data_IF_476788216182
#
_entry.id   IF_476788216182
#
_cell.length_a   1.000
_cell.length_b   1.000
_cell.length_c   1.000
_cell.angle_alpha   90.00
_cell.angle_beta   90.00
_cell.angle_gamma   90.00
#
_symmetry.space_group_name_H-M   'P 1'
#
loop_
_entity.id
_entity.type
_entity.pdbx_description
1 polymer ?
#
# COMPACT_ATOMS: atom_id res chain seq x y z
N UNK A 1 -7.51 -2.13 21.70
CA UNK A 1 -7.46 -0.74 20.76
C UNK A 1 -6.74 -0.44 19.77
N UNK A 2 -6.68 0.39 18.41
CA UNK A 2 -5.00 0.58 17.84
C UNK A 2 -4.84 2.05 17.90
N UNK A 3 -3.32 1.88 18.75
CA UNK A 3 -2.97 3.19 18.82
C UNK A 3 -2.16 3.45 17.32
N UNK A 4 -1.28 2.87 16.57
CA UNK A 4 -1.00 3.10 15.18
C UNK A 4 -1.39 2.29 14.10
N UNK A 5 -1.03 2.95 12.70
CA UNK A 5 -1.48 2.24 10.97
C UNK A 5 0.14 2.74 10.71
N UNK A 6 0.67 1.33 9.70
CA UNK A 6 1.91 2.05 8.95
C UNK A 6 0.83 1.82 7.93
N UNK A 7 1.04 2.95 6.83
CA UNK A 7 0.39 2.67 5.42
C UNK A 7 1.48 3.06 4.42
N UNK A 8 1.35 3.05 3.44
CA UNK A 8 2.35 3.84 1.93
C UNK A 8 1.27 4.79 2.15
N UNK A 9 2.35 5.73 1.73
CA UNK A 9 1.48 7.24 1.29
C UNK A 9 2.33 8.02 1.15
N UNK A 10 3.08 8.61 -0.38
CA UNK A 10 3.96 9.18 -1.22
C UNK A 10 2.82 10.16 -2.33
N UNK A 11 4.04 10.60 -2.61
CA UNK A 11 3.66 11.85 -3.93
C UNK A 11 2.58 11.07 -5.15
N UNK A 12 3.10 10.07 -5.06
CA UNK A 12 2.16 9.15 -6.59
C UNK A 12 1.52 7.97 -5.86
N UNK A 13 1.10 7.75 -4.50
CA UNK A 13 -0.48 7.36 -4.22
C UNK A 13 -0.59 7.83 -2.73
N UNK A 14 -1.61 8.58 -2.97
CA UNK A 14 -2.55 9.72 -1.77
C UNK A 14 -3.73 8.89 -1.63
N UNK A 15 -4.08 7.22 -1.85
CA UNK A 15 -5.48 6.66 -1.50
C UNK A 15 -5.86 7.09 -0.07
N UNK A 16 -5.09 6.93 0.78
CA UNK A 16 -4.65 6.92 2.47
C UNK A 16 -5.74 8.72 2.73
N UNK A 17 -5.74 9.29 2.30
CA UNK A 17 -6.73 10.76 2.56
C UNK A 17 -7.81 10.34 2.34
N UNK A 18 -8.56 9.50 1.69
CA UNK A 18 -9.78 9.60 0.98
C UNK A 18 -10.72 9.21 2.40
N UNK A 19 -10.43 8.30 3.14
CA UNK A 19 -10.98 7.14 4.12
C UNK A 19 -9.93 7.28 5.27
N UNK A 20 -8.64 6.63 5.36
CA UNK A 20 -8.11 6.43 6.25
C UNK A 20 -7.51 7.42 7.15
N UNK A 21 -6.69 8.69 6.97
CA UNK A 21 -7.15 9.68 7.33
C UNK A 21 -7.95 10.10 8.24
N UNK A 22 -8.66 10.30 7.95
CA UNK A 22 -9.90 10.89 8.49
C UNK A 22 -10.30 10.10 9.65
N UNK A 23 -10.47 8.92 9.68
CA UNK A 23 -10.45 8.07 10.05
C UNK A 23 -9.18 7.91 11.53
N UNK A 24 -7.98 7.77 11.27
CA UNK A 24 -7.16 8.07 12.26
C UNK A 24 -6.88 9.39 12.74
N UNK A 25 -7.86 10.33 12.20
CA UNK A 25 -8.12 11.71 13.20
C UNK A 25 -8.99 12.04 14.14
N UNK A 26 -10.38 11.20 13.57
CA UNK A 26 -11.27 10.86 14.54
C UNK A 26 -11.36 9.85 15.34
N UNK A 27 -10.46 8.75 16.04
CA UNK A 27 -10.41 8.10 16.34
C UNK A 27 -8.71 8.43 17.24
N UNK A 28 -7.89 9.36 17.07
CA UNK A 28 -6.67 9.54 17.71
C UNK A 28 -5.57 8.48 17.55
N UNK A 29 -5.18 7.96 16.29
CA UNK A 29 -4.57 7.05 16.13
C UNK A 29 -3.50 7.65 15.05
N UNK A 30 -2.33 7.19 15.49
CA UNK A 30 -0.31 7.14 15.17
C UNK A 30 -0.92 6.69 13.45
N UNK A 31 -0.24 7.52 12.66
CA UNK A 31 -0.02 7.12 11.30
C UNK A 31 1.48 7.46 11.14
N UNK A 32 1.80 6.05 10.88
CA UNK A 32 3.51 5.97 10.24
C UNK A 32 3.24 5.21 9.15
N UNK A 33 3.97 6.67 8.32
CA UNK A 33 4.14 6.33 6.41
C UNK A 33 5.54 5.56 6.35
N UNK A 34 4.90 4.43 5.22
CA UNK A 34 6.12 3.88 4.94
C UNK A 34 5.97 4.07 3.23
N UNK A 35 7.25 3.55 2.41
CA UNK A 35 7.32 3.79 1.18
C UNK A 35 6.99 4.94 0.52
N UNK A 36 7.59 6.24 1.41
CA UNK A 36 7.15 7.74 1.13
C UNK A 36 7.95 8.23 0.11
N UNK A 37 9.11 7.24 -0.71
CA UNK A 37 10.06 7.42 -1.62
C UNK A 37 9.54 6.87 -2.86
N UNK A 38 8.28 5.96 -2.88
CA UNK A 38 8.19 5.20 -3.90
C UNK A 38 9.47 4.03 -4.44
N UNK A 39 9.32 3.38 -3.29
CA UNK A 39 11.04 2.42 -3.71
C UNK A 39 12.25 2.61 -3.98
N UNK A 40 12.41 4.50 -4.00
CA UNK A 40 13.36 5.09 -4.67
C UNK A 40 13.02 5.74 -5.68
N UNK A 41 11.89 5.86 -6.64
CA UNK A 41 11.16 6.55 -7.67
C UNK A 41 11.47 7.99 -7.55
N UNK A 42 10.94 8.38 -5.60
CA UNK A 42 11.18 10.20 -5.68
C UNK A 42 12.70 10.07 -4.82
N UNK A 43 13.48 9.71 -5.38
CA UNK A 43 15.02 10.06 -5.22
C UNK A 43 15.44 10.95 -6.62
N UNK A 44 15.03 11.14 -7.66
CA UNK A 44 15.56 11.84 -8.95
C UNK A 44 16.80 11.20 -9.52
N UNK A 45 17.27 9.74 -9.21
CA UNK A 45 17.86 8.81 -9.43
C UNK A 45 17.56 7.83 -10.04
N UNK A 46 16.15 7.52 -10.34
CA UNK A 46 15.71 6.61 -11.19
C UNK A 46 15.27 6.97 -12.43
N UNK A 47 16.17 6.19 -13.52
CA UNK A 47 15.94 6.94 -15.28
C UNK A 47 15.47 5.55 -15.67
N UNK A 48 15.46 6.13 -16.85
CA UNK A 48 14.44 5.06 -17.73
C UNK A 48 15.75 3.70 -18.36
N UNK A 49 16.94 4.02 -18.56
CA UNK A 49 17.90 3.27 -18.62
C UNK A 49 18.97 2.23 -17.29
N UNK A 50 17.93 3.23 -15.92
CA UNK A 50 18.87 2.40 -14.70
C UNK A 50 18.60 0.61 -14.24
N UNK A 51 19.86 -0.08 -14.46
CA UNK A 51 19.54 -1.11 -13.75
C UNK A 51 19.84 -1.45 -12.37
N UNK A 52 19.05 -2.40 -12.05
CA UNK A 52 19.33 -2.88 -10.78
C UNK A 52 20.16 -3.97 -11.02
N UNK A 53 20.69 -4.45 -9.44
CA UNK A 53 21.25 -5.90 -9.71
C UNK A 53 20.29 -7.17 -9.63
N UNK A 54 20.63 -7.91 -10.07
CA UNK A 54 20.25 -9.39 -10.10
C UNK A 54 19.67 -9.70 -8.72
N UNK A 55 18.12 -10.26 -8.62
CA UNK A 55 17.74 -10.78 -7.48
C UNK A 55 16.88 -8.96 -6.71
N UNK A 56 17.38 -8.33 -7.03
CA UNK A 56 16.63 -7.24 -6.50
C UNK A 56 15.26 -6.76 -6.98
N UNK A 57 14.43 -6.81 -6.16
CA UNK A 57 12.98 -7.10 -6.01
C UNK A 57 12.90 -5.67 -6.87
N UNK A 58 13.83 -4.77 -6.83
CA UNK A 58 13.46 -3.06 -7.64
C UNK A 58 13.44 -3.76 -9.51
N UNK A 59 13.60 -4.33 -9.83
CA UNK A 59 13.53 -5.22 -11.48
C UNK A 59 12.52 -5.57 -11.58
N UNK A 60 11.30 -6.20 -10.58
CA UNK A 60 10.09 -6.26 -10.52
C UNK A 60 9.39 -5.22 -10.43
N UNK A 61 9.63 -4.41 -9.57
CA UNK A 61 8.94 -3.17 -8.95
C UNK A 61 8.73 -2.08 -10.63
N UNK A 62 10.06 -1.78 -11.05
CA UNK A 62 10.35 -0.92 -11.85
C UNK A 62 10.22 -1.57 -13.41
N UNK A 63 9.54 -2.71 -13.67
CA UNK A 63 9.84 -3.25 -15.30
C UNK A 63 8.67 -2.44 -15.94
N UNK A 64 8.96 -2.93 -17.27
CA UNK A 64 8.21 -2.24 -18.24
C UNK A 64 8.45 -0.82 -18.48
N UNK A 65 7.48 -0.04 -18.20
CA UNK A 65 7.58 1.31 -18.63
C UNK A 65 8.17 2.52 -17.84
N UNK A 66 7.57 1.88 -16.62
CA UNK A 66 7.40 2.47 -15.16
C UNK A 66 9.05 3.43 -15.49
N UNK A 67 9.86 2.70 -15.48
CA UNK A 67 11.05 3.90 -15.05
C UNK A 67 10.96 5.00 -15.86
N UNK A 68 10.53 4.97 -17.13
CA UNK A 68 10.30 6.57 -18.06
C UNK A 68 9.33 6.77 -17.30
N UNK A 69 8.48 6.15 -16.90
CA UNK A 69 7.28 7.13 -16.66
C UNK A 69 7.21 7.95 -15.66
N UNK A 70 8.24 7.09 -14.75
CA UNK A 70 8.85 7.91 -13.27
C UNK A 70 9.52 8.93 -13.17
N UNK A 71 10.78 8.35 -14.14
CA UNK A 71 11.72 9.55 -14.78
C UNK A 71 10.99 10.83 -15.42
N UNK A 72 9.74 11.00 -16.23
CA UNK A 72 9.11 11.82 -16.79
C UNK A 72 7.96 12.71 -15.30
N UNK A 73 7.47 11.85 -14.52
CA UNK A 73 7.06 12.82 -14.14
C UNK A 73 7.75 13.22 -12.75
N UNK A 74 9.12 12.44 -12.41
CA UNK A 74 10.23 13.70 -11.84
C UNK A 74 10.35 14.57 -12.21
N UNK A 75 10.91 14.64 -13.72
CA UNK A 75 11.25 15.60 -14.02
C UNK A 75 10.27 16.77 -14.50
N UNK A 76 9.18 16.56 -14.23
CA UNK A 76 7.79 18.06 -14.10
C UNK A 76 7.67 18.27 -12.59
N UNK A 77 7.92 17.44 -12.14
CA UNK A 77 7.99 18.02 -10.52
C UNK A 77 8.94 18.63 -10.00
N UNK A 78 10.58 18.62 -10.58
CA UNK A 78 11.33 19.39 -10.89
C UNK A 78 11.40 20.81 -10.85
N UNK A 79 11.07 20.53 -12.70
CA UNK A 79 10.69 21.65 -12.83
C UNK A 79 9.91 22.45 -12.23
N UNK A 80 8.43 22.22 -11.87
CA UNK A 80 7.51 22.80 -11.40
C UNK A 80 7.59 23.53 -10.01
N UNK A 81 8.69 22.74 -9.15
CA UNK A 81 8.91 23.61 -8.12
C UNK A 81 10.38 23.92 -8.17
N UNK A 82 11.06 24.12 -9.31
CA UNK A 82 11.91 24.93 -9.13
C UNK A 82 13.44 24.16 -8.19
N UNK A 83 13.22 23.01 -7.92
CA UNK A 83 14.53 22.90 -7.47
C UNK A 83 15.76 21.76 -8.37
N UNK A 84 16.20 21.53 -7.50
CA UNK A 84 17.46 20.63 -7.97
C UNK A 84 17.27 19.01 -8.04
N UNK A 85 16.99 17.99 -8.75
CA UNK A 85 16.93 17.01 -8.85
C UNK A 85 17.24 16.18 -7.43
N UNK A 86 18.45 16.63 -6.72
CA UNK A 86 18.83 15.97 -5.88
C UNK A 86 18.10 16.45 -4.19
N UNK A 87 17.17 17.44 -4.76
CA UNK A 87 16.37 18.39 -3.48
C UNK A 87 15.37 17.14 -3.19
N UNK A 88 14.97 16.13 -4.48
CA UNK A 88 13.41 15.77 -4.33
C UNK A 88 13.20 14.52 -3.25
N UNK A 89 13.92 14.21 -3.26
CA UNK A 89 14.15 12.84 -1.68
C UNK A 89 13.58 14.19 -0.94
N UNK A 90 14.03 14.65 -0.66
CA UNK A 90 13.60 15.93 0.57
C UNK A 90 12.46 16.64 0.39
N UNK A 91 12.11 16.85 -0.50
CA UNK A 91 10.88 17.66 -0.59
C UNK A 91 9.66 16.39 -0.74
N UNK A 92 9.71 15.29 -0.92
CA UNK A 92 8.69 14.13 -1.04
C UNK A 92 8.37 13.70 0.60
N UNK A 93 9.82 13.67 1.28
CA UNK A 93 9.64 13.60 2.73
C UNK A 93 8.88 14.31 3.34
N UNK A 94 8.80 16.10 2.85
CA UNK A 94 8.51 17.15 3.95
C UNK A 94 6.55 16.97 3.18
N UNK A 95 6.33 16.70 1.91
CA UNK A 95 5.12 16.37 1.38
C UNK A 95 4.35 15.63 2.45
N UNK A 96 4.85 14.35 3.12
CA UNK A 96 4.56 13.46 3.60
C UNK A 96 4.47 14.12 4.96
N UNK A 97 5.01 14.71 5.41
CA UNK A 97 5.20 15.36 6.97
C UNK A 97 4.68 16.38 7.24
N UNK A 98 3.93 17.17 5.83
CA UNK A 98 3.02 18.33 5.77
C UNK A 98 1.52 17.57 6.27
N UNK A 99 1.02 16.84 6.28
CA UNK A 99 -0.34 16.38 6.17
C UNK A 99 -0.36 15.89 7.76
N UNK A 100 -1.98 16.50 8.30
CA UNK A 100 -1.74 16.52 9.74
C UNK A 100 -2.54 15.17 10.38
N UNK A 101 -2.63 14.39 9.61
CA UNK A 101 -2.96 13.20 10.16
C UNK A 101 -1.93 12.27 10.57
N UNK A 102 0.02 12.77 9.55
CA UNK A 102 0.76 11.95 9.49
C UNK A 102 1.48 12.37 10.84
N UNK A 103 1.74 11.47 11.90
CA UNK A 103 2.63 11.92 12.92
C UNK A 103 3.95 11.53 12.66
N UNK A 104 4.17 10.71 12.05
CA UNK A 104 5.87 10.15 11.27
C UNK A 104 6.37 9.33 10.08
N UNK A 105 7.26 9.72 9.44
CA UNK A 105 7.63 8.46 8.40
C UNK A 105 9.04 8.03 8.88
N UNK A 106 9.41 6.62 8.28
CA UNK A 106 10.21 5.75 8.47
C UNK A 106 10.95 5.39 6.93
N UNK A 107 11.52 6.81 6.45
CA UNK A 107 12.82 6.65 5.35
C UNK A 107 13.54 5.46 5.36
N UNK A 108 13.47 4.79 3.95
CA UNK A 108 14.95 3.58 3.86
C UNK A 108 16.25 4.69 4.15
N UNK A 109 17.29 3.65 4.78
CA UNK A 109 18.52 4.49 4.75
C UNK A 109 19.36 3.13 4.93
N UNK A 110 20.47 3.09 4.21
CA UNK A 110 21.68 2.27 3.71
C UNK A 110 23.20 2.75 3.78
N UNK A 111 22.78 4.15 3.71
CA UNK A 111 24.50 4.91 4.02
C UNK A 111 24.06 6.28 5.26
N UNK A 112 25.40 6.37 6.05
CA UNK A 112 25.17 7.50 6.88
C UNK A 112 24.63 9.15 6.26
N UNK A 113 25.15 8.96 5.65
CA UNK A 113 24.75 10.17 4.51
C UNK A 113 23.07 10.08 4.37
N UNK A 114 22.49 9.34 4.04
CA UNK A 114 20.65 9.18 3.91
C UNK A 114 20.28 9.45 5.59
N UNK A 115 20.83 8.75 6.12
CA UNK A 115 20.49 9.12 7.68
C UNK A 115 20.85 10.71 8.21
N UNK A 116 21.90 11.06 7.76
CA UNK A 116 21.75 12.43 8.18
C UNK A 116 21.27 13.80 7.57
N UNK A 117 21.13 12.95 6.61
CA UNK A 117 19.56 14.23 5.45
C UNK A 117 18.64 14.00 6.03
N UNK A 118 17.84 12.36 6.20
CA UNK A 118 16.54 12.22 6.84
C UNK A 118 16.43 12.94 8.11
N UNK A 119 17.40 12.67 8.63
CA UNK A 119 17.11 13.37 10.10
C UNK A 119 16.80 14.65 10.28
N UNK A 120 17.98 15.66 9.43
CA UNK A 120 18.04 16.65 9.07
C UNK A 120 16.41 17.22 9.07
N UNK A 121 15.56 16.25 8.36
CA UNK A 121 14.19 16.88 8.23
C UNK A 121 13.35 17.51 9.35
N UNK A 122 13.44 16.32 10.19
CA UNK A 122 12.51 16.21 11.19
C UNK A 122 13.58 17.19 12.36
N UNK A 123 14.24 17.93 12.76
CA UNK A 123 15.06 18.62 13.42
C UNK A 123 14.78 19.90 12.86
N UNK A 124 14.15 20.64 11.34
CA UNK A 124 14.05 21.36 10.49
C UNK A 124 12.44 21.54 10.87
N UNK A 125 11.61 20.49 11.13
CA UNK A 125 10.34 20.66 11.08
C UNK A 125 9.86 21.06 13.01
N UNK A 126 10.72 20.59 13.97
CA UNK A 126 10.49 21.12 15.19
C UNK A 126 10.80 22.50 15.34
N UNK A 127 12.17 23.13 14.93
CA UNK A 127 12.43 24.15 14.69
C UNK A 127 11.58 25.22 13.98
N UNK A 128 11.07 24.76 12.99
CA UNK A 128 9.82 25.30 12.33
C UNK A 128 8.01 25.35 13.12
N UNK A 129 8.41 24.60 14.03
CA UNK A 129 7.36 24.39 15.13
C UNK A 129 6.66 25.84 15.74
N UNK A 130 7.82 25.92 15.86
CA UNK A 130 7.62 28.25 16.44
C UNK A 130 7.75 29.16 15.41
N UNK A 131 7.58 28.69 14.16
CA UNK A 131 7.85 29.75 13.76
C UNK A 131 6.95 29.52 11.77
N UNK A 132 5.61 30.29 11.97
CA UNK A 132 4.42 29.87 11.09
C UNK A 132 5.17 30.34 9.96
N UNK A 133 6.29 31.15 9.51
CA UNK A 133 6.19 30.99 7.93
C UNK A 133 6.63 29.62 7.15
N UNK A 134 7.98 29.22 7.60
CA UNK A 134 8.42 27.95 7.09
C UNK A 134 7.36 26.58 6.67
N UNK A 135 6.28 26.21 8.35
CA UNK A 135 5.61 25.37 8.06
C UNK A 135 4.32 25.99 6.73
N UNK A 136 4.34 27.15 6.90
CA UNK A 136 3.45 27.19 5.67
C UNK A 136 3.72 27.19 4.17
N UNK A 137 5.48 28.06 4.08
CA UNK A 137 5.98 27.07 2.67
C UNK A 137 5.95 25.54 2.62
N UNK A 138 6.46 24.33 3.61
CA UNK A 138 5.79 23.33 3.06
C UNK A 138 4.78 22.90 3.20
N UNK A 139 3.71 23.36 3.56
CA UNK A 139 2.34 22.88 3.14
C UNK A 139 1.66 23.29 2.22
N UNK A 140 2.37 25.22 1.73
CA UNK A 140 2.28 25.06 0.44
C UNK A 140 2.40 24.20 -0.88
N UNK A 141 4.10 24.17 -0.62
CA UNK A 141 4.46 23.08 -1.27
C UNK A 141 3.91 21.81 -1.43
N UNK A 142 3.95 21.40 -0.41
CA UNK A 142 2.34 20.08 -0.52
C UNK A 142 1.61 20.32 -0.95
N UNK A 143 0.34 21.48 -1.06
CA UNK A 143 -1.04 21.68 -1.13
C UNK A 143 -0.49 21.82 -2.83
N UNK A 144 0.50 22.19 -3.59
CA UNK A 144 0.37 22.59 -4.85
C UNK A 144 0.90 21.17 -5.02
N UNK A 145 2.22 20.25 -4.77
CA UNK A 145 2.44 18.69 -5.15
C UNK A 145 0.98 18.26 -5.32
N UNK A 146 0.34 18.04 -4.18
CA UNK A 146 -1.23 17.54 -4.57
C UNK A 146 -1.99 17.83 -5.69
N UNK A 147 -1.90 19.19 -5.81
CA UNK A 147 -2.51 19.63 -7.38
C UNK A 147 -2.65 18.78 -8.66
N UNK A 148 -0.78 19.25 -8.24
CA UNK A 148 0.29 18.47 -9.82
C UNK A 148 0.19 17.23 -9.98
N UNK A 149 -0.59 16.05 -8.84
CA UNK A 149 -0.68 14.59 -8.86
C UNK A 149 -2.30 14.70 -8.62
N UNK A 150 -3.21 15.29 -8.55
CA UNK A 150 -4.39 15.10 -8.50
C UNK A 150 -5.22 14.69 -10.11
N UNK A 151 -6.01 13.30 -9.72
CA UNK A 151 -6.41 12.89 -10.99
C UNK A 151 -7.40 14.09 -11.59
N UNK A 152 -6.86 14.82 -12.55
CA UNK A 152 -7.67 15.58 -13.19
C UNK A 152 -7.03 16.76 -14.24
N UNK A 153 -6.03 17.22 -13.49
CA UNK A 153 -5.08 18.06 -14.10
C UNK A 153 -4.15 17.31 -15.52
N UNK A 154 -4.95 17.66 -16.51
CA UNK A 154 -4.43 17.30 -17.87
C UNK A 154 -3.46 18.98 -18.23
N UNK A 155 -2.33 18.89 -18.78
CA UNK A 155 -1.83 20.43 -19.62
C UNK A 155 -2.10 20.49 -20.69
N UNK A 156 -2.70 21.97 -21.13
CA UNK A 156 -3.81 21.67 -22.09
C UNK A 156 -3.46 21.71 -23.42
N UNK A 157 -2.10 21.26 -23.67
CA UNK A 157 -1.82 20.07 -25.16
C UNK A 157 -1.87 18.88 -24.87
N UNK A 158 -2.65 18.34 -25.93
CA UNK A 158 -3.08 16.54 -26.07
C UNK A 158 -1.83 16.22 -26.54
N UNK A 159 -0.80 15.35 -25.92
CA UNK A 159 0.15 14.47 -26.09
C UNK A 159 0.30 13.47 -25.11
N UNK A 160 -0.36 12.61 -25.43
CA UNK A 160 -0.11 10.98 -24.72
C UNK A 160 -0.94 9.53 -24.10
N UNK A 161 -1.44 8.96 -24.70
CA UNK A 161 -1.54 7.98 -24.27
C UNK A 161 -2.81 7.70 -23.12
N UNK A 162 -3.23 6.38 -23.43
CA UNK A 162 -5.13 5.86 -22.97
C UNK A 162 -4.72 4.71 -21.88
N UNK A 163 -3.30 4.77 -21.43
CA UNK A 163 -2.99 3.36 -20.56
C UNK A 163 -3.59 3.63 -18.86
N UNK A 164 -4.24 4.48 -18.53
CA UNK A 164 -4.54 4.76 -17.22
C UNK A 164 -6.35 5.05 -17.43
N UNK A 165 -6.96 4.85 -18.33
CA UNK A 165 -8.23 4.41 -18.09
C UNK A 165 -9.25 3.24 -18.32
N UNK A 166 -8.48 2.16 -18.17
CA UNK A 166 -8.84 1.14 -17.56
C UNK A 166 -8.69 0.40 -16.51
N UNK A 167 -8.73 0.96 -15.22
CA UNK A 167 -8.44 1.14 -14.11
C UNK A 167 -9.59 2.06 -12.75
N UNK A 168 -10.52 3.14 -13.75
CA UNK A 168 -11.15 3.48 -12.21
C UNK A 168 -12.94 3.31 -13.06
N UNK A 169 -12.79 2.93 -14.20
CA UNK A 169 -14.05 2.51 -14.63
C UNK A 169 -14.59 1.22 -14.25
N UNK A 170 -14.06 -0.09 -13.58
CA UNK A 170 -14.08 -1.42 -13.76
C UNK A 170 -14.40 -1.46 -12.09
N UNK A 171 -14.01 -0.32 -11.47
CA UNK A 171 -14.84 -0.54 -9.72
C UNK A 171 -16.27 0.65 -10.03
N UNK A 172 -15.91 1.32 -10.82
CA UNK A 172 -17.52 2.18 -10.76
C UNK A 172 -18.30 1.04 -11.53
N UNK A 173 -18.20 -0.02 -12.43
CA UNK A 173 -19.66 -0.93 -12.69
C UNK A 173 -19.82 -1.61 -12.16
N UNK A 174 -19.10 -2.38 -11.64
CA UNK A 174 -18.65 -3.45 -10.25
C UNK A 174 -19.80 -2.93 -9.13
N UNK A 175 -19.79 -1.93 -8.69
CA UNK A 175 -20.65 -1.56 -7.43
C UNK A 175 -21.95 -1.30 -7.99
N UNK A 176 -22.12 -0.56 -9.42
CA UNK A 176 -23.48 -0.09 -9.84
C UNK A 176 -24.17 -1.26 -10.18
N UNK A 177 -23.68 -2.87 -10.26
CA UNK A 177 -23.80 -3.89 -11.64
C UNK A 177 -24.37 -4.71 -10.41
N UNK A 178 -24.18 -4.42 -8.98
CA UNK A 178 -23.95 -5.23 -7.82
C UNK A 178 -25.01 -4.68 -6.81
N UNK A 179 -25.52 -3.28 -7.02
CA UNK A 179 -26.85 -2.78 -6.57
C UNK A 179 -27.94 -2.47 -7.36
N UNK A 180 -27.97 -3.03 -8.67
CA UNK A 180 -29.20 -3.18 -8.93
C UNK A 180 -29.92 -4.84 -9.21
N UNK A 181 -28.95 -5.92 -8.57
CA UNK A 181 -29.72 -7.50 -8.81
C UNK A 181 -30.24 -7.79 -7.31
N UNK A 182 -30.27 -7.06 -6.34
CA UNK A 182 -30.52 -7.06 -4.57
C UNK A 182 -32.04 -6.64 -4.56
N UNK A 183 -32.83 -6.07 -5.81
CA UNK A 183 -34.40 -5.47 -5.95
C UNK A 183 -35.03 -6.18 -5.64
N UNK A 184 -35.40 -7.61 -6.28
CA UNK A 184 -36.54 -8.41 -6.29
C UNK A 184 -36.34 -9.42 -5.53
N UNK A 185 -36.60 -9.99 -4.21
CA UNK A 185 -37.25 -11.19 -3.98
C UNK A 185 -37.64 -11.20 -2.33
N UNK A 186 -38.87 -11.25 -2.38
CA UNK A 186 -39.82 -10.82 -1.10
C UNK A 186 -39.48 -12.12 -0.22
N UNK A 187 -39.20 -11.24 1.21
CA UNK A 187 -40.27 -12.25 2.20
C UNK A 187 -40.16 -13.14 2.71
N UNK A 188 -39.37 -13.68 4.26
CA UNK A 188 -39.81 -14.75 5.23
C UNK A 188 -38.24 -15.92 5.22
N UNK A 189 -37.85 -15.37 5.74
CA UNK A 189 -37.44 -16.40 7.31
C UNK A 189 -36.38 -16.03 8.46
N UNK A 190 -36.69 -16.33 9.82
CA UNK A 190 -35.96 -15.53 11.08
C UNK A 190 -34.64 -16.20 11.27
N UNK A 191 -34.03 -14.94 11.61
CA UNK A 191 -32.48 -15.14 12.71
C UNK A 191 -31.59 -16.95 12.36
N UNK A 192 -30.42 -16.84 12.74
CA UNK A 192 -29.32 -15.34 13.12
C UNK A 192 -28.21 -15.21 12.76
N UNK A 193 -27.34 -14.52 12.83
CA UNK A 193 -26.46 -13.54 13.12
C UNK A 193 -25.07 -14.59 12.58
N UNK A 194 -23.74 -13.34 12.56
CA UNK A 194 -22.58 -13.79 12.17
C UNK A 194 -21.73 -14.85 11.23
N UNK A 195 -20.68 -14.47 10.42
CA UNK A 195 -19.51 -13.31 10.67
C UNK A 195 -18.52 -13.50 9.20
N UNK A 196 -17.28 -12.53 9.41
CA UNK A 196 -16.33 -13.18 8.46
C UNK A 196 -15.48 -13.99 8.58
N UNK A 197 -14.76 -14.51 8.16
CA UNK A 197 -14.55 -16.08 8.33
C UNK A 197 -13.07 -15.87 8.72
N UNK A 198 -13.02 -15.46 10.30
CA UNK A 198 -11.68 -16.18 11.09
C UNK A 198 -11.70 -17.60 10.33
N UNK A 199 -10.18 -18.12 10.43
CA UNK A 199 -9.61 -19.22 10.52
C UNK A 199 -10.51 -20.16 11.84
N UNK A 200 -11.05 -20.76 12.06
CA UNK A 200 -11.82 -21.38 13.15
C UNK A 200 -10.93 -22.59 13.16
N UNK A 201 -10.15 -23.25 13.50
CA UNK A 201 -9.39 -24.64 13.82
C UNK A 201 -10.77 -25.76 14.67
N UNK A 202 -11.85 -26.40 13.72
CA UNK A 202 -12.80 -26.96 14.44
C UNK A 202 -12.77 -28.19 13.11
N UNK A 203 -13.65 -29.12 13.63
CA UNK A 203 -13.83 -29.86 12.60
C UNK A 203 -14.28 -29.50 11.43
N UNK A 204 -15.43 -28.51 11.28
CA UNK A 204 -16.01 -27.93 10.01
C UNK A 204 -14.85 -27.53 9.03
N UNK A 205 -14.13 -26.42 10.35
CA UNK A 205 -12.76 -25.81 9.18
C UNK A 205 -11.66 -26.51 8.45
N UNK A 206 -11.72 -28.21 9.62
CA UNK A 206 -10.05 -29.07 8.86
C UNK A 206 -11.07 -29.49 7.68
N UNK A 207 -12.55 -30.13 7.87
CA UNK A 207 -13.40 -30.32 6.38
C UNK A 207 -13.45 -29.67 5.54
N UNK A 208 -13.27 -28.02 5.43
CA UNK A 208 -13.27 -27.08 3.91
C UNK A 208 -11.90 -27.07 3.44
N UNK A 209 -10.77 -27.02 4.62
CA UNK A 209 -8.80 -26.98 4.35
C UNK A 209 -8.97 -28.16 3.13
N UNK A 210 -9.79 -30.08 3.73
CA UNK A 210 -9.19 -30.73 3.07
C UNK A 210 -9.87 -30.83 1.47
N UNK A 211 -10.74 -29.97 1.29
CA UNK A 211 -11.36 -30.32 0.35
C UNK A 211 -10.72 -28.60 -0.98
N UNK A 212 -9.91 -27.82 0.14
CA UNK A 212 -9.41 -26.53 -0.82
C UNK A 212 -8.20 -27.40 -1.22
N UNK A 213 -7.29 -28.14 -0.12
CA UNK A 213 -5.85 -28.81 -0.47
C UNK A 213 -6.02 -30.21 -1.77
N UNK A 214 -7.20 -30.32 -1.27
CA UNK A 214 -7.42 -31.60 -2.71
C UNK A 214 -7.63 -30.69 -4.02
N UNK A 215 -8.25 -29.81 -4.35
CA UNK A 215 -8.12 -29.27 -5.38
C UNK A 215 -6.64 -28.52 -5.91
N UNK A 216 -5.37 -28.54 -5.49
CA UNK A 216 -4.33 -28.04 -5.84
C UNK A 216 -3.59 -29.22 -7.10
N UNK A 217 -3.62 -28.34 -7.82
CA UNK A 217 -2.93 -29.29 -9.23
C UNK A 217 -2.27 -28.97 -9.24
N UNK A 218 -0.79 -28.34 -8.83
CA UNK A 218 0.41 -28.26 -8.86
C UNK A 218 1.28 -29.77 -7.55
N UNK A 219 1.83 -30.39 -7.92
CA UNK A 219 2.22 -31.58 -7.53
C UNK A 219 3.03 -31.26 -5.94
N UNK A 220 3.74 -30.26 -6.48
CA UNK A 220 4.53 -30.19 -5.23
C UNK A 220 4.61 -29.16 -4.25
N UNK A 221 3.35 -28.43 -4.32
CA UNK A 221 2.71 -27.46 -3.97
C UNK A 221 1.91 -27.98 -2.65
N UNK A 222 0.85 -29.59 -3.91
CA UNK A 222 -0.04 -29.89 -3.07
C UNK A 222 0.61 -30.96 -2.09
N UNK A 223 1.87 -31.80 -1.91
CA UNK A 223 2.96 -32.44 -1.06
C UNK A 223 2.68 -31.61 -0.13
N UNK A 224 3.16 -29.99 0.01
CA UNK A 224 3.52 -29.42 1.26
C UNK A 224 2.44 -29.25 1.49
N UNK A 225 1.54 -28.46 0.96
CA UNK A 225 -0.29 -28.60 1.07
C UNK A 225 -1.02 -29.32 1.93
N UNK A 226 -0.41 -30.74 1.73
CA UNK A 226 -1.30 -32.19 2.90
C UNK A 226 -0.21 -32.25 3.65
N UNK A 227 0.55 -31.91 4.18
CA UNK A 227 1.48 -31.97 4.71
C UNK A 227 1.44 -31.38 5.93
N UNK A 228 1.20 -30.04 5.69
CA UNK A 228 0.75 -29.06 6.75
C UNK A 228 -0.58 -28.79 7.08
N UNK A 229 -1.50 -29.87 6.04
CA UNK A 229 -3.42 -30.02 6.76
C UNK A 229 -2.64 -31.27 7.74
N UNK A 230 -2.23 -32.35 7.35
CA UNK A 230 -1.47 -33.52 8.81
C UNK A 230 -1.36 -32.71 9.88
N UNK A 231 -0.37 -31.82 9.87
CA UNK A 231 0.31 -31.19 11.50
C UNK A 231 -0.93 -30.45 11.83
N UNK A 232 -2.05 -29.98 10.87
CA UNK A 232 -3.03 -29.51 11.51
C UNK A 232 -4.25 -29.96 12.06
N UNK A 233 -4.54 -31.40 11.78
CA UNK A 233 -5.08 -32.16 12.33
C UNK A 233 -4.65 -33.03 13.63
N UNK A 234 -3.52 -33.09 13.50
CA UNK A 234 -2.61 -33.48 14.62
C UNK A 234 -2.90 -32.42 16.24
N UNK A 235 -2.41 -31.26 15.67
CA UNK A 235 -2.52 -29.98 16.46
C UNK A 235 -4.28 -29.86 17.23
N UNK A 236 -5.21 -29.92 16.35
CA UNK A 236 -6.57 -30.28 17.01
C UNK A 236 -6.87 -31.33 17.73
N UNK A 237 -6.46 -32.54 17.08
CA UNK A 237 -6.70 -33.48 17.65
C UNK A 237 -5.67 -33.68 19.47
N UNK A 238 -4.81 -32.60 19.49
CA UNK A 238 -3.93 -32.03 20.77
C UNK A 238 -4.77 -30.59 21.48
N UNK A 239 -5.99 -30.21 20.96
CA UNK A 239 -6.75 -29.15 20.99
C UNK A 239 -5.50 -28.23 21.57
N UNK A 240 -4.51 -28.06 20.54
CA UNK A 240 -3.33 -27.00 20.32
C UNK A 240 -3.97 -26.34 19.43
N UNK A 241 -4.95 -25.11 19.87
CA UNK A 241 -5.55 -24.34 18.59
C UNK A 241 -4.56 -23.25 18.13
N UNK A 242 -3.40 -22.67 18.76
CA UNK A 242 -2.80 -22.04 17.98
C UNK A 242 -1.97 -22.46 16.85
N UNK A 243 -1.20 -24.07 17.12
CA UNK A 243 -0.46 -24.65 16.28
C UNK A 243 -1.32 -24.99 14.71
N UNK A 244 -2.78 -25.15 15.40
CA UNK A 244 -3.75 -25.92 14.46
C UNK A 244 -3.59 -24.57 13.18
N UNK A 245 -3.99 -23.20 13.63
CA UNK A 245 -4.40 -21.77 12.73
C UNK A 245 -3.18 -21.78 12.04
N UNK A 246 -2.18 -21.71 12.92
CA UNK A 246 -0.80 -22.03 12.14
C UNK A 246 -0.45 -22.80 11.46
N UNK A 247 -0.81 -24.38 11.20
CA UNK A 247 -0.83 -25.02 10.27
C UNK A 247 -1.70 -25.00 8.91
N UNK A 248 -3.16 -24.59 9.51
CA UNK A 248 -3.79 -24.42 8.34
C UNK A 248 -3.60 -22.88 7.68
N UNK A 249 -2.85 -22.14 8.21
CA UNK A 249 -2.67 -21.07 7.31
C UNK A 249 -1.73 -21.18 6.39
N UNK A 250 -0.79 -22.04 6.59
CA UNK A 250 0.63 -22.05 6.02
C UNK A 250 -0.04 -23.56 4.66
N UNK A 251 -0.65 -24.32 4.73
CA UNK A 251 -1.50 -24.95 4.38
C UNK A 251 -1.95 -24.31 3.01
N UNK A 252 -2.59 -23.44 3.10
CA UNK A 252 -3.48 -22.47 2.15
C UNK A 252 -2.49 -21.67 1.43
N UNK A 253 -1.55 -21.38 1.59
CA UNK A 253 -0.03 -20.63 0.44
C UNK A 253 0.20 -21.56 -0.71
N UNK A 254 -0.29 -22.82 -0.57
CA UNK A 254 0.02 -23.84 -1.26
C UNK A 254 -1.17 -23.42 -3.06
N UNK A 255 -2.59 -22.26 -2.62
CA UNK A 255 -3.07 -22.24 -2.90
C UNK A 255 -2.97 -20.84 -4.24
N UNK A 256 -1.84 -19.78 -3.37
CA UNK A 256 -1.29 -18.44 -4.03
C UNK A 256 -0.60 -18.95 -5.79
N UNK A 257 -1.01 -18.73 -6.40
CA UNK A 257 -0.44 -17.89 -7.16
C UNK A 257 0.96 -17.37 -7.85
N UNK A 258 2.40 -17.87 -7.84
CA UNK A 258 3.23 -16.66 -7.54
C UNK A 258 3.46 -16.09 -9.34
#
# INVERSE_FOLDING_TARGET
MVDTVQVIYNVFEQAPEEQLFPACERHKVGVIVRVALDEGGLTGQIRADTVFPEGDFRQNYFRGERKRDVEERVRKIVEDLEIAPDGLAETALRFVLSHPAVSTVIPGMRSVRNVERNCAIGERRRAAAGTTRETAGAQMAAQFLRRLTAPGTEPPDGGLAPAYRRKRWHWRLHMFKKLLVAAAISTACVSPALAQADLVCDQAGMTKLETDVGQITDSGRKEMAQKELTMAKEALAANDQEKCKTHMANAMKGKDPM
#
